data_IF_477049642447
#
_entry.id   IF_477049642447
#
_cell.length_a   1.000
_cell.length_b   1.000
_cell.length_c   1.000
_cell.angle_alpha   90.00
_cell.angle_beta   90.00
_cell.angle_gamma   90.00
#
_symmetry.space_group_name_H-M   'P 1'
#
loop_
_entity.id
_entity.type
_entity.pdbx_description
1 polymer ?
#
# COMPACT_ATOMS: atom_id res chain seq x y z
N UNK A 1 23.27 27.38 -32.07
CA UNK A 1 21.81 26.98 -32.88
C UNK A 1 21.43 27.92 -33.15
N UNK A 2 20.31 28.23 -34.29
CA UNK A 2 19.44 29.45 -34.82
C UNK A 2 18.65 30.18 -33.70
N UNK A 3 17.88 31.49 -33.78
CA UNK A 3 17.15 31.72 -33.20
C UNK A 3 15.84 31.23 -33.15
N UNK A 4 15.33 30.70 -34.47
CA UNK A 4 13.95 30.29 -34.65
C UNK A 4 14.12 29.10 -33.72
N UNK A 5 14.94 28.02 -33.88
CA UNK A 5 14.92 27.33 -32.86
C UNK A 5 14.59 27.38 -31.63
N UNK A 6 15.53 27.93 -30.73
CA UNK A 6 15.07 28.21 -29.20
C UNK A 6 13.60 28.53 -29.17
N UNK A 7 12.60 29.57 -30.04
CA UNK A 7 11.41 29.76 -30.33
C UNK A 7 10.98 28.66 -30.57
N UNK A 8 11.07 27.51 -31.01
CA UNK A 8 10.26 26.47 -31.55
C UNK A 8 10.15 25.60 -30.32
N UNK A 9 11.33 25.59 -29.85
CA UNK A 9 11.12 24.49 -28.17
C UNK A 9 10.35 25.54 -27.29
N UNK A 10 10.60 26.49 -27.08
CA UNK A 10 9.44 26.81 -26.44
C UNK A 10 8.35 26.99 -26.81
N UNK A 11 8.01 27.45 -27.36
CA UNK A 11 5.98 27.66 -28.45
C UNK A 11 6.00 25.73 -27.69
N UNK A 12 6.27 24.78 -27.78
CA UNK A 12 6.48 23.29 -27.80
C UNK A 12 6.66 22.56 -26.87
N UNK A 13 7.00 23.58 -25.59
CA UNK A 13 7.85 22.70 -24.68
C UNK A 13 7.37 21.89 -24.13
N UNK A 14 6.15 21.31 -23.94
CA UNK A 14 5.41 20.22 -23.96
C UNK A 14 4.95 19.27 -24.55
N UNK A 15 5.51 19.35 -26.10
CA UNK A 15 5.48 18.13 -26.98
C UNK A 15 6.71 18.26 -27.03
N UNK A 16 7.65 18.65 -26.77
CA UNK A 16 9.29 18.02 -26.77
C UNK A 16 10.18 17.07 -25.60
N UNK A 17 10.56 16.18 -26.07
CA UNK A 17 11.13 15.06 -25.49
C UNK A 17 11.63 15.48 -24.02
N UNK A 18 11.58 14.94 -23.08
CA UNK A 18 12.16 15.42 -22.10
C UNK A 18 13.99 15.70 -21.68
N UNK A 19 14.50 14.58 -22.67
CA UNK A 19 16.41 14.53 -22.91
C UNK A 19 16.54 15.67 -23.69
N UNK A 20 15.80 15.90 -24.73
CA UNK A 20 16.05 17.62 -25.27
C UNK A 20 15.68 18.48 -24.75
N UNK A 21 15.02 18.21 -24.09
CA UNK A 21 14.40 20.06 -23.42
C UNK A 21 15.82 19.78 -21.80
N UNK A 22 16.47 18.72 -21.81
CA UNK A 22 17.17 18.83 -20.94
C UNK A 22 18.82 19.61 -21.38
N UNK A 23 19.11 18.59 -22.50
CA UNK A 23 20.13 18.98 -23.23
C UNK A 23 20.55 20.32 -23.65
N UNK A 24 19.44 20.76 -23.57
CA UNK A 24 19.33 22.53 -24.15
C UNK A 24 19.33 23.27 -22.85
N UNK A 25 19.21 22.24 -21.82
CA UNK A 25 19.53 23.35 -20.49
C UNK A 25 20.83 23.33 -20.12
N UNK A 26 21.49 22.08 -20.20
CA UNK A 26 22.52 21.80 -20.01
C UNK A 26 23.57 22.68 -21.11
N UNK A 27 23.39 22.62 -22.50
CA UNK A 27 24.23 23.46 -23.17
C UNK A 27 23.77 24.57 -23.20
N UNK A 28 23.22 25.69 -22.00
CA UNK A 28 23.00 26.90 -21.55
C UNK A 28 22.15 27.87 -22.83
N UNK A 29 21.24 27.09 -23.50
CA UNK A 29 20.43 27.31 -24.74
C UNK A 29 19.46 28.42 -24.38
N UNK A 30 18.26 27.35 -23.00
CA UNK A 30 17.21 27.18 -22.97
C UNK A 30 17.25 27.28 -21.09
N UNK A 31 16.93 28.51 -20.45
CA UNK A 31 16.48 28.71 -18.97
C UNK A 31 15.56 28.33 -18.32
N UNK A 32 15.41 27.54 -17.00
CA UNK A 32 14.04 26.78 -16.48
C UNK A 32 13.36 27.91 -16.48
N UNK A 33 14.00 29.23 -16.24
CA UNK A 33 12.65 30.64 -16.19
C UNK A 33 11.76 30.87 -17.49
N UNK A 34 12.51 30.72 -18.89
CA UNK A 34 12.18 30.57 -20.24
C UNK A 34 11.49 29.94 -20.11
N UNK A 35 11.45 28.29 -19.73
CA UNK A 35 10.34 26.91 -20.26
C UNK A 35 9.07 27.36 -19.46
N UNK A 36 9.05 28.02 -17.99
CA UNK A 36 8.15 28.53 -17.26
C UNK A 36 7.31 29.06 -17.84
N UNK A 37 7.95 30.40 -18.27
CA UNK A 37 6.74 31.61 -19.15
C UNK A 37 6.27 30.99 -19.97
N UNK A 38 6.82 29.77 -20.69
CA UNK A 38 6.19 29.45 -22.12
C UNK A 38 5.18 28.28 -21.53
N UNK A 39 4.85 27.97 -20.25
CA UNK A 39 3.65 27.21 -20.24
C UNK A 39 4.00 25.23 -20.29
N UNK A 40 5.45 25.14 -19.77
CA UNK A 40 6.35 24.34 -19.72
C UNK A 40 4.84 23.31 -18.24
N UNK A 41 4.24 21.93 -18.04
CA UNK A 41 3.71 21.27 -17.09
C UNK A 41 4.77 21.47 -16.10
N UNK A 42 4.06 21.50 -14.54
CA UNK A 42 5.09 21.90 -13.59
C UNK A 42 5.66 20.07 -13.33
N UNK A 43 5.04 18.98 -13.69
CA UNK A 43 5.23 17.48 -13.91
C UNK A 43 6.91 17.82 -14.79
N UNK A 44 6.74 18.11 -15.59
CA UNK A 44 7.61 17.93 -16.44
C UNK A 44 8.86 18.84 -16.34
N UNK A 45 8.87 20.33 -15.59
CA UNK A 45 9.72 20.80 -14.83
C UNK A 45 10.35 20.29 -13.74
N UNK A 46 9.41 19.95 -12.68
CA UNK A 46 9.83 18.80 -12.13
C UNK A 46 10.42 17.70 -12.27
N UNK A 47 10.49 17.15 -13.49
CA UNK A 47 11.88 16.64 -13.77
C UNK A 47 13.09 16.83 -14.03
N UNK A 48 12.87 17.86 -15.00
CA UNK A 48 14.38 18.34 -15.65
C UNK A 48 14.84 18.84 -14.25
N UNK A 49 14.53 19.64 -13.34
CA UNK A 49 15.05 19.80 -12.12
C UNK A 49 15.46 18.64 -11.45
N UNK A 50 15.35 17.37 -11.41
CA UNK A 50 15.57 16.33 -10.74
C UNK A 50 16.60 16.03 -11.57
N UNK A 51 16.80 16.21 -12.58
CA UNK A 51 17.73 15.77 -13.51
C UNK A 51 19.22 16.85 -13.71
N UNK A 52 18.51 17.67 -13.01
CA UNK A 52 19.59 19.08 -13.04
C UNK A 52 20.17 18.81 -11.27
N UNK A 53 19.27 18.65 -10.53
CA UNK A 53 19.86 18.39 -8.83
C UNK A 53 20.86 17.22 -8.96
N UNK A 54 20.65 16.27 -10.22
CA UNK A 54 21.44 14.82 -10.02
C UNK A 54 22.38 15.14 -10.61
N UNK A 55 22.59 15.91 -11.78
CA UNK A 55 24.09 16.64 -12.24
C UNK A 55 25.01 16.81 -11.23
N UNK A 56 24.23 18.26 -10.62
CA UNK A 56 24.84 19.23 -9.57
C UNK A 56 25.09 17.84 -8.48
N UNK A 57 25.12 16.94 -8.25
CA UNK A 57 25.62 16.23 -7.12
C UNK A 57 24.56 16.13 -6.18
N UNK A 58 23.31 17.02 -5.81
CA UNK A 58 22.61 17.06 -4.86
C UNK A 58 21.51 15.92 -4.92
N UNK A 59 20.89 15.04 -5.57
CA UNK A 59 20.86 13.76 -5.53
C UNK A 59 21.16 12.79 -6.24
N UNK A 60 21.42 11.43 -5.67
CA UNK A 60 21.70 10.67 -6.82
C UNK A 60 20.52 9.62 -7.52
N UNK A 61 20.57 9.69 -8.82
CA UNK A 61 19.28 9.49 -9.31
C UNK A 61 19.81 7.62 -9.54
N UNK A 62 18.80 6.40 -9.50
CA UNK A 62 19.41 5.08 -9.77
C UNK A 62 19.47 4.67 -11.24
N UNK A 63 20.79 3.75 -11.09
CA UNK A 63 21.60 3.78 -12.65
C UNK A 63 19.87 3.56 -13.36
N UNK A 64 20.75 3.29 -14.66
CA UNK A 64 19.29 3.22 -15.54
C UNK A 64 19.32 1.86 -15.28
N UNK A 65 17.75 0.60 -15.89
CA UNK A 65 17.14 -0.26 -16.04
C UNK A 65 18.17 -0.93 -16.70
N UNK A 66 19.11 -1.80 -16.97
CA UNK A 66 19.77 -2.38 -18.39
C UNK A 66 18.84 -2.98 -18.80
N UNK A 67 18.83 -2.74 -20.35
CA UNK A 67 17.89 -3.59 -21.14
C UNK A 67 16.84 -3.29 -22.19
N UNK A 68 16.96 -1.41 -22.31
CA UNK A 68 16.50 -1.00 -23.44
C UNK A 68 17.79 -0.78 -24.45
N UNK A 69 17.58 -1.04 -25.50
CA UNK A 69 18.86 -0.81 -27.05
C UNK A 69 18.85 0.91 -27.12
N UNK A 70 20.27 1.48 -27.06
CA UNK A 70 20.83 2.54 -27.33
C UNK A 70 20.20 2.78 -28.49
N UNK A 71 19.94 3.72 -28.07
CA UNK A 71 19.90 5.06 -29.58
C UNK A 71 21.04 5.89 -30.19
N UNK A 72 21.42 5.09 -31.06
CA UNK A 72 22.59 5.51 -31.91
C UNK A 72 22.40 6.93 -32.19
N UNK A 73 22.85 8.03 -31.41
CA UNK A 73 22.84 9.49 -32.37
C UNK A 73 24.59 9.51 -32.54
N UNK A 74 25.39 9.68 -33.50
CA UNK A 74 26.99 9.97 -33.44
C UNK A 74 26.97 11.16 -34.00
N UNK A 75 27.28 12.19 -32.88
CA UNK A 75 27.90 13.63 -33.55
C UNK A 75 29.13 13.95 -32.60
N UNK A 76 29.82 14.64 -33.29
CA UNK A 76 31.41 14.50 -33.26
C UNK A 76 32.49 15.22 -31.57
N UNK A 77 33.08 14.56 -31.86
CA UNK A 77 34.47 14.65 -30.77
C UNK A 77 34.97 16.20 -30.98
N UNK A 78 34.91 17.16 -29.68
CA UNK A 78 35.66 18.38 -29.81
C UNK A 78 36.80 17.96 -28.99
N UNK A 79 38.22 18.48 -28.69
CA UNK A 79 39.38 18.28 -27.94
C UNK A 79 39.19 18.89 -26.51
N UNK A 80 40.38 18.25 -25.41
CA UNK A 80 40.50 18.68 -24.37
C UNK A 80 40.77 20.14 -23.98
N UNK A 81 40.26 20.49 -23.00
CA UNK A 81 40.92 21.95 -23.08
C UNK A 81 41.60 22.07 -21.61
N UNK A 82 43.09 21.94 -21.62
CA UNK A 82 43.80 22.12 -20.40
C UNK A 82 43.83 22.88 -19.15
N UNK A 83 43.38 22.66 -17.82
CA UNK A 83 43.66 23.70 -16.72
C UNK A 83 42.16 23.05 -15.61
N UNK A 84 42.84 22.10 -15.06
CA UNK A 84 42.13 21.89 -13.66
C UNK A 84 43.31 21.31 -12.35
N UNK A 85 43.23 22.14 -11.25
CA UNK A 85 44.01 22.03 -10.34
C UNK A 85 43.82 20.87 -9.57
N UNK A 86 44.28 19.66 -9.14
CA UNK A 86 44.16 18.21 -8.70
C UNK A 86 43.01 18.35 -7.40
N UNK A 87 42.12 18.09 -7.23
CA UNK A 87 41.45 17.22 -6.52
C UNK A 87 41.63 16.68 -5.00
N UNK A 88 40.81 17.48 -3.82
CA UNK A 88 41.53 17.13 -2.52
C UNK A 88 41.38 15.86 -2.31
N UNK A 89 41.90 14.98 -1.87
CA UNK A 89 41.96 13.68 -1.08
C UNK A 89 41.08 13.85 0.02
N UNK A 90 39.34 13.12 -0.20
CA UNK A 90 39.10 13.40 1.11
C UNK A 90 39.22 11.91 1.67
N UNK A 91 39.96 12.30 2.77
CA UNK A 91 39.71 11.49 3.95
C UNK A 91 39.77 12.45 4.94
N UNK A 92 38.70 12.83 5.57
CA UNK A 92 38.12 12.88 7.40
C UNK A 92 37.20 12.07 7.33
N UNK A 93 37.42 11.36 8.89
CA UNK A 93 36.21 10.82 9.87
C UNK A 93 35.31 12.00 9.69
N UNK A 94 34.20 11.37 9.37
CA UNK A 94 32.98 12.04 9.90
C UNK A 94 33.27 12.41 11.57
N UNK A 95 33.14 13.51 12.28
CA UNK A 95 32.88 13.93 13.60
C UNK A 95 32.10 12.77 13.86
N UNK A 96 32.09 11.86 15.44
CA UNK A 96 30.70 11.43 16.07
C UNK A 96 29.88 12.53 16.40
N UNK A 97 28.63 11.84 15.69
CA UNK A 97 27.49 12.66 16.03
C UNK A 97 27.12 12.37 17.66
N UNK A 98 26.78 13.71 18.29
CA UNK A 98 26.70 13.42 19.98
C UNK A 98 25.35 13.44 20.06
N UNK A 99 24.75 12.04 19.51
CA UNK A 99 23.54 11.28 20.10
C UNK A 99 23.69 11.23 21.66
N UNK A 100 22.64 11.89 22.53
CA UNK A 100 22.81 11.38 23.61
C UNK A 100 22.37 9.63 23.92
N UNK A 101 22.87 9.58 25.27
CA UNK A 101 22.56 7.78 25.63
C UNK A 101 21.58 7.14 25.87
N UNK A 102 20.86 8.06 25.92
CA UNK A 102 18.98 8.46 26.00
C UNK A 102 18.54 8.01 24.56
N UNK A 103 18.95 8.51 23.81
CA UNK A 103 18.67 7.80 22.01
C UNK A 103 19.15 7.14 21.92
N UNK A 104 20.38 6.47 22.33
CA UNK A 104 21.24 5.46 21.78
C UNK A 104 20.30 4.15 22.33
N UNK A 105 19.51 4.31 23.36
CA UNK A 105 18.89 3.37 24.21
C UNK A 105 17.27 3.15 23.76
N UNK A 106 17.07 3.82 23.23
CA UNK A 106 15.56 4.01 22.40
C UNK A 106 15.88 3.58 21.28
N UNK A 107 16.52 3.66 20.42
CA UNK A 107 17.20 3.11 19.40
C UNK A 107 17.15 1.52 19.78
N UNK A 108 17.76 0.93 20.70
CA UNK A 108 18.42 -0.12 21.17
C UNK A 108 17.07 -0.66 20.91
N UNK A 109 16.51 -0.60 22.13
CA UNK A 109 15.27 -0.81 22.63
C UNK A 109 13.87 -1.04 21.49
N UNK A 110 13.86 -0.46 20.39
CA UNK A 110 12.56 -0.41 19.48
C UNK A 110 11.60 0.78 19.92
N UNK A 111 11.93 1.67 20.92
CA UNK A 111 11.50 2.73 21.45
C UNK A 111 11.00 3.76 20.30
N UNK A 112 11.41 4.39 19.95
CA UNK A 112 11.37 5.22 18.87
C UNK A 112 10.49 4.25 17.25
N UNK A 113 10.19 5.35 16.57
CA UNK A 113 9.40 5.05 15.13
C UNK A 113 10.40 5.31 13.95
N UNK A 114 9.66 4.59 12.83
CA UNK A 114 10.50 4.55 11.77
C UNK A 114 10.95 5.97 11.26
N UNK A 115 9.35 6.86 11.45
CA UNK A 115 9.08 8.47 11.03
C UNK A 115 10.30 9.26 12.05
N UNK A 116 10.77 8.98 13.21
CA UNK A 116 11.51 9.89 14.10
C UNK A 116 13.31 9.56 13.72
N UNK A 117 13.35 8.03 13.04
CA UNK A 117 14.47 7.68 12.68
C UNK A 117 14.45 8.33 11.42
N UNK A 118 13.74 8.41 10.62
CA UNK A 118 13.92 8.97 9.18
C UNK A 118 14.01 10.58 9.36
N UNK A 119 13.23 11.91 10.43
CA UNK A 119 13.70 13.00 10.82
C UNK A 119 14.72 12.99 11.37
N UNK A 120 15.11 12.05 12.05
CA UNK A 120 16.77 12.48 12.66
C UNK A 120 17.95 12.72 11.43
N UNK A 121 17.49 11.52 10.40
CA UNK A 121 18.30 11.30 9.11
C UNK A 121 18.18 12.53 8.43
N UNK A 122 17.20 13.07 8.43
CA UNK A 122 16.67 14.47 7.45
C UNK A 122 17.57 15.74 8.38
N UNK A 123 17.80 15.71 9.42
CA UNK A 123 18.16 16.46 10.51
C UNK A 123 19.61 16.56 10.12
N UNK A 124 20.23 15.21 9.85
CA UNK A 124 21.61 14.70 9.70
C UNK A 124 22.08 14.95 11.51
N UNK A 125 20.89 14.24 12.55
CA UNK A 125 21.56 13.94 13.92
C UNK A 125 21.88 12.20 13.83
N UNK A 126 21.34 11.54 12.82
CA UNK A 126 21.81 10.33 12.56
C UNK A 126 22.50 10.32 10.97
N UNK A 127 22.46 9.08 10.72
CA UNK A 127 22.92 8.32 9.57
C UNK A 127 22.89 6.62 9.73
N UNK A 128 22.84 6.27 8.68
CA UNK A 128 22.70 5.02 8.94
C UNK A 128 23.43 3.83 8.91
N UNK A 129 24.68 4.75 8.57
CA UNK A 129 26.09 3.78 8.78
C UNK A 129 26.27 4.45 10.52
N UNK A 130 25.81 5.26 11.40
CA UNK A 130 25.69 5.05 12.37
C UNK A 130 24.39 3.56 13.17
N UNK A 131 23.63 3.43 12.55
CA UNK A 131 22.79 2.48 13.13
C UNK A 131 23.84 1.02 12.64
N UNK A 132 23.70 0.65 11.66
CA UNK A 132 24.94 0.12 11.57
C UNK A 132 25.93 -0.55 12.87
N UNK A 133 26.78 0.70 13.35
CA UNK A 133 27.83 0.44 13.90
C UNK A 133 27.38 0.57 15.88
N UNK A 134 26.08 0.87 15.79
CA UNK A 134 25.49 0.34 17.22
C UNK A 134 25.20 -0.83 17.37
N UNK A 135 24.19 -1.23 16.12
CA UNK A 135 24.23 -2.79 16.30
C UNK A 135 22.87 -3.57 15.81
N UNK A 136 22.20 -2.26 15.08
CA UNK A 136 20.87 -2.53 14.10
C UNK A 136 21.43 -3.24 13.00
N UNK A 137 20.47 -4.43 12.84
CA UNK A 137 20.15 -5.49 12.10
C UNK A 137 20.69 -4.85 10.60
N UNK A 138 21.49 -5.46 9.72
CA UNK A 138 21.87 -4.87 8.18
C UNK A 138 20.32 -4.93 7.69
N UNK A 139 19.80 -5.57 8.11
CA UNK A 139 18.23 -5.70 7.11
C UNK A 139 17.25 -4.90 7.32
N UNK A 140 17.40 -4.28 8.93
CA UNK A 140 16.63 -3.33 9.62
C UNK A 140 17.18 -1.93 8.92
N UNK A 141 18.34 -1.98 8.67
CA UNK A 141 18.94 -0.55 7.87
C UNK A 141 18.56 -0.41 6.86
N UNK A 142 18.56 -1.49 5.71
CA UNK A 142 18.37 -1.47 4.26
C UNK A 142 16.47 -1.07 4.54
N UNK A 143 16.22 -1.51 5.32
CA UNK A 143 14.38 -1.43 5.06
C UNK A 143 13.95 0.06 5.48
N UNK A 144 15.05 0.53 6.76
CA UNK A 144 14.82 2.18 6.99
C UNK A 144 15.44 2.95 5.66
N UNK A 145 16.61 3.08 4.85
CA UNK A 145 17.34 3.08 3.74
C UNK A 145 15.79 3.43 2.80
N UNK A 146 15.22 2.32 2.26
CA UNK A 146 14.28 2.32 1.51
C UNK A 146 12.85 3.21 2.21
N UNK A 147 12.32 2.63 3.46
CA UNK A 147 11.33 3.32 3.80
C UNK A 147 11.41 5.29 4.17
N UNK A 148 12.73 5.24 4.02
CA UNK A 148 13.30 6.79 3.88
C UNK A 148 13.40 7.45 2.63
N UNK A 149 13.12 7.09 1.59
CA UNK A 149 13.29 7.07 0.22
C UNK A 149 12.16 6.42 -0.58
N UNK A 150 11.03 6.06 0.13
CA UNK A 150 9.90 5.74 -0.09
C UNK A 150 8.79 6.32 -0.48
N UNK A 151 8.54 7.23 -1.64
CA UNK A 151 7.27 8.23 -1.53
C UNK A 151 5.70 7.11 -1.56
N UNK A 152 5.03 7.87 -1.08
CA UNK A 152 3.66 7.07 -0.75
C UNK A 152 3.19 7.18 -2.38
N UNK A 153 2.54 5.98 -2.96
CA UNK A 153 2.01 5.94 -4.72
C UNK A 153 0.69 5.81 -4.03
N UNK A 154 0.05 6.73 -4.01
CA UNK A 154 -1.47 6.94 -4.06
C UNK A 154 -1.70 7.47 -5.23
N UNK A 155 -2.54 5.88 -5.94
CA UNK A 155 -3.52 6.68 -7.38
C UNK A 155 -4.94 6.73 -6.65
N UNK A 156 -4.96 8.70 -6.65
CA UNK A 156 -6.34 8.90 -6.15
C UNK A 156 -6.95 8.88 -6.58
N UNK A 157 -7.93 8.50 -6.11
CA UNK A 157 -9.23 7.89 -6.98
C UNK A 157 -10.76 8.52 -6.02
N UNK A 158 -11.64 9.02 -6.35
CA UNK A 158 -12.47 9.03 -5.98
C UNK A 158 -13.42 7.87 -6.57
N UNK A 159 -14.48 7.42 -5.21
CA UNK A 159 -15.25 6.63 -6.25
C UNK A 159 -15.90 6.68 -7.70
N UNK A 160 -15.84 7.95 -8.34
CA UNK A 160 -16.43 8.28 -9.64
C UNK A 160 -15.09 7.94 -10.38
N UNK A 161 -13.58 7.94 -9.94
CA UNK A 161 -12.70 7.87 -10.99
C UNK A 161 -12.44 6.15 -11.09
N UNK A 162 -12.91 5.44 -10.38
CA UNK A 162 -12.72 3.83 -9.75
C UNK A 162 -13.26 3.12 -11.42
N UNK A 163 -12.65 2.46 -11.61
CA UNK A 163 -12.91 1.64 -12.89
C UNK A 163 -14.48 0.91 -13.04
N UNK A 164 -15.51 0.29 -13.79
CA UNK A 164 -16.72 -0.44 -13.23
C UNK A 164 -16.12 -1.28 -13.08
N UNK A 165 -16.70 -2.27 -12.04
CA UNK A 165 -16.43 -4.04 -11.72
C UNK A 165 -16.64 -4.59 -13.16
N UNK A 166 -15.62 -5.20 -12.96
CA UNK A 166 -15.96 -6.56 -14.31
C UNK A 166 -16.44 -7.66 -13.87
N UNK A 167 -17.80 -7.89 -14.75
CA UNK A 167 -18.48 -9.13 -14.19
C UNK A 167 -18.02 -10.43 -14.55
N UNK A 168 -18.48 -11.56 -13.81
CA UNK A 168 -17.99 -12.57 -13.63
C UNK A 168 -16.89 -13.03 -13.26
N UNK A 169 -16.62 -12.12 -12.05
CA UNK A 169 -15.70 -12.49 -10.75
C UNK A 169 -16.08 -12.05 -9.36
N UNK A 170 -15.89 -12.45 -8.58
CA UNK A 170 -15.47 -12.20 -7.25
C UNK A 170 -15.35 -11.07 -6.40
N UNK A 171 -16.32 -9.94 -6.45
CA UNK A 171 -15.75 -9.02 -5.47
C UNK A 171 -15.35 -8.96 -3.98
N UNK A 172 -14.47 -8.55 -3.79
CA UNK A 172 -13.49 -8.40 -2.53
C UNK A 172 -13.49 -7.37 -1.95
N UNK A 173 -13.82 -6.96 -0.87
CA UNK A 173 -14.27 -5.62 0.19
C UNK A 173 -13.40 -5.69 1.22
N UNK A 174 -12.31 -5.38 1.06
CA UNK A 174 -11.73 -4.94 2.75
C UNK A 174 -12.23 -3.80 3.41
N UNK A 175 -12.95 -3.74 4.55
CA UNK A 175 -13.85 -3.10 5.22
C UNK A 175 -13.07 -2.74 6.68
N UNK A 176 -12.60 -1.57 7.12
CA UNK A 176 -11.70 -1.13 7.89
C UNK A 176 -11.43 0.03 8.45
N UNK A 177 -11.75 0.22 9.49
CA UNK A 177 -11.30 1.65 10.01
C UNK A 177 -9.83 2.05 9.98
N UNK A 178 -9.80 3.66 9.37
CA UNK A 178 -8.44 3.86 9.23
C UNK A 178 -6.80 3.06 10.16
N UNK A 179 -5.39 2.72 9.79
CA UNK A 179 -4.50 2.34 10.50
C UNK A 179 -5.12 0.69 10.92
N UNK A 180 -6.21 0.30 11.02
CA UNK A 180 -6.74 -1.24 10.90
C UNK A 180 -5.73 -2.55 10.50
N UNK A 181 -5.23 -2.09 9.42
CA UNK A 181 -4.18 -2.94 9.01
C UNK A 181 -4.60 -3.34 7.02
N UNK A 182 -5.91 -2.84 6.15
CA UNK A 182 -6.16 -3.42 5.64
C UNK A 182 -5.01 -3.42 4.40
N UNK A 183 -4.31 -2.36 4.22
CA UNK A 183 -3.05 -2.54 2.80
C UNK A 183 -2.27 -3.98 3.56
N UNK A 184 -1.97 -3.74 5.08
CA UNK A 184 -0.77 -4.73 5.40
C UNK A 184 -1.40 -6.33 5.24
N UNK A 185 -2.76 -6.24 5.57
CA UNK A 185 -3.48 -7.68 5.25
C UNK A 185 -3.35 -8.24 3.24
N UNK A 186 -3.71 -7.26 3.00
CA UNK A 186 -3.53 -6.87 1.32
C UNK A 186 -2.03 -7.39 0.45
N UNK A 187 -1.27 -6.75 1.25
CA UNK A 187 0.85 -7.26 0.77
C UNK A 187 0.65 -7.93 1.24
N UNK A 188 -0.05 -8.59 2.34
CA UNK A 188 0.47 -10.26 3.10
C UNK A 188 -0.17 -10.96 2.11
N UNK A 189 -1.05 -10.91 1.58
CA UNK A 189 -2.06 -12.09 1.27
C UNK A 189 -1.12 -12.13 -0.82
N UNK A 190 -1.35 -10.95 -1.33
CA UNK A 190 -0.38 -10.88 -2.25
C UNK A 190 1.51 -11.58 -2.43
N UNK A 191 1.87 -11.37 -1.49
CA UNK A 191 3.29 -11.23 -1.52
C UNK A 191 2.93 -13.03 -1.05
N UNK A 192 2.32 -13.26 -0.01
CA UNK A 192 2.29 -14.64 -0.04
C UNK A 192 1.74 -15.81 -1.37
N UNK A 193 0.63 -15.51 -2.04
CA UNK A 193 0.42 -15.82 -3.19
C UNK A 193 1.36 -15.68 -4.64
N UNK A 194 1.58 -14.44 -4.78
CA UNK A 194 3.04 -14.57 -5.65
C UNK A 194 3.88 -15.75 -4.94
N UNK A 195 4.55 -15.87 -3.97
CA UNK A 195 5.55 -16.87 -3.49
C UNK A 195 5.02 -17.76 -3.97
N UNK A 196 3.53 -18.45 -3.47
CA UNK A 196 3.15 -19.60 -4.14
C UNK A 196 3.34 -20.22 -5.53
N UNK A 197 3.92 -18.92 -6.55
CA UNK A 197 3.00 -18.97 -7.86
C UNK A 197 1.74 -18.93 -8.14
N UNK A 198 0.45 -18.91 -7.36
CA UNK A 198 -1.16 -18.98 -7.64
C UNK A 198 -1.65 -17.44 -8.50
N UNK A 199 -0.51 -16.51 -7.75
CA UNK A 199 -1.09 -15.16 -8.56
C UNK A 199 -1.00 -14.61 -10.12
N UNK A 200 -1.63 -14.59 -10.66
CA UNK A 200 -2.07 -14.11 -12.08
C UNK A 200 -2.39 -12.66 -12.22
N UNK A 201 -1.71 -11.55 -12.53
CA UNK A 201 -1.74 -10.03 -13.13
C UNK A 201 -2.60 -10.23 -14.48
N UNK A 202 -3.41 -9.76 -14.04
CA UNK A 202 -5.03 -9.08 -15.57
C UNK A 202 -4.50 -7.92 -15.88
N UNK A 203 -3.93 -7.73 -17.43
CA UNK A 203 -3.21 -6.99 -18.01
C UNK A 203 -3.89 -5.60 -18.16
N UNK A 204 -5.16 -5.05 -18.08
CA UNK A 204 -6.06 -4.47 -18.17
C UNK A 204 -6.48 -3.23 -17.41
N UNK A 205 -6.00 -3.86 -15.90
CA UNK A 205 -5.93 -2.60 -15.03
C UNK A 205 -4.40 -2.50 -14.41
N UNK A 206 -3.61 -1.49 -15.40
CA UNK A 206 -2.66 -0.88 -15.20
C UNK A 206 -2.29 -0.31 -13.32
N UNK A 207 -3.44 0.57 -13.57
CA UNK A 207 -3.04 1.43 -11.94
C UNK A 207 -3.50 0.04 -11.10
N UNK A 208 -4.04 -0.63 -11.22
CA UNK A 208 -4.30 -1.66 -10.01
C UNK A 208 -3.25 -2.34 -10.34
N UNK A 209 -2.44 -3.01 -11.13
CA UNK A 209 -1.20 -3.76 -11.30
C UNK A 209 -0.19 -3.31 -10.33
N UNK A 210 -0.36 -1.53 -10.71
CA UNK A 210 1.12 -0.83 -9.90
C UNK A 210 0.75 -0.79 -8.45
N UNK A 211 -0.09 -0.65 -7.97
CA UNK A 211 -0.68 -0.61 -6.72
C UNK A 211 -0.05 -2.39 -5.83
N UNK A 212 -0.67 -3.05 -6.39
CA UNK A 212 -0.37 -4.52 -5.93
C UNK A 212 1.07 -4.70 -6.27
N UNK A 213 2.03 -4.05 -7.05
CA UNK A 213 3.56 -4.26 -7.07
C UNK A 213 4.22 -3.37 -6.24
N UNK A 214 3.53 -2.02 -5.97
CA UNK A 214 3.81 -1.37 -4.56
C UNK A 214 3.63 -1.98 -3.24
N UNK A 215 2.66 -2.84 -2.75
CA UNK A 215 2.36 -3.25 -1.78
C UNK A 215 3.34 -4.38 -1.44
N UNK A 216 3.55 -5.03 -2.76
CA UNK A 216 4.38 -6.39 -2.65
C UNK A 216 5.76 -5.97 -2.68
N UNK A 217 6.22 -4.62 -3.13
CA UNK A 217 7.58 -4.45 -2.98
C UNK A 217 8.14 -4.06 -1.67
N UNK A 218 7.08 -2.93 -1.23
CA UNK A 218 7.13 -2.56 0.44
C UNK A 218 8.03 -3.85 1.04
N UNK A 219 6.62 -5.09 1.15
CA UNK A 219 6.98 -6.09 2.31
C UNK A 219 8.35 -6.98 2.00
N UNK A 220 8.46 -6.71 0.49
CA UNK A 220 9.87 -7.26 0.06
C UNK A 220 11.31 -6.92 0.44
N UNK A 221 11.00 -5.42 0.54
CA UNK A 221 12.21 -4.64 1.49
C UNK A 221 12.12 -4.83 3.13
N UNK A 222 11.18 -5.42 3.40
CA UNK A 222 10.60 -5.66 4.95
C UNK A 222 9.99 -4.15 5.53
N UNK A 223 9.01 -3.57 5.32
CA UNK A 223 8.47 -2.01 5.13
C UNK A 223 6.76 -2.73 5.05
N UNK A 224 6.10 -2.30 6.13
CA UNK A 224 4.32 -2.22 6.11
C UNK A 224 4.22 -1.32 5.29
N UNK A 225 3.46 -1.28 4.24
CA UNK A 225 2.92 -0.32 3.28
C UNK A 225 2.50 1.15 4.09
N UNK A 226 3.16 1.82 2.97
CA UNK A 226 2.92 3.32 3.32
C UNK A 226 1.96 3.45 3.67
N UNK A 227 1.36 4.30 4.28
CA UNK A 227 0.22 5.35 4.44
C UNK A 227 -0.61 5.64 3.29
N UNK A 228 -1.50 4.92 2.49
CA UNK A 228 -2.66 5.82 1.29
C UNK A 228 -2.76 7.17 1.99
N UNK A 229 -3.39 8.02 1.03
CA UNK A 229 -4.14 9.48 1.58
C UNK A 229 -5.54 9.21 1.89
N UNK A 230 -5.75 9.73 2.57
CA UNK A 230 -6.90 9.89 3.41
C UNK A 230 -7.99 9.91 2.18
N UNK A 231 -9.14 9.44 2.34
CA UNK A 231 -10.17 9.36 0.74
C UNK A 231 -9.94 8.78 -0.33
N UNK A 232 -8.77 7.76 -0.39
CA UNK A 232 -8.21 7.02 -1.62
C UNK A 232 -8.82 5.63 -2.07
N UNK A 233 -9.72 5.38 -2.70
CA UNK A 233 -9.78 3.84 -3.09
C UNK A 233 -8.71 3.44 -3.72
N UNK A 234 -8.49 2.28 -3.68
CA UNK A 234 -7.65 1.27 -4.66
C UNK A 234 -8.80 -0.05 -5.17
N UNK A 235 -8.38 -0.17 -6.61
CA UNK A 235 -9.01 -1.13 -7.14
C UNK A 235 -8.00 -1.68 -7.86
N UNK A 236 -8.42 -3.33 -7.53
CA UNK A 236 -7.20 -4.16 -8.03
C UNK A 236 -7.72 -5.39 -9.06
N UNK A 237 -7.54 -5.40 -10.35
CA UNK A 237 -8.26 -6.64 -10.78
C UNK A 237 -7.64 -7.67 -11.16
N UNK A 238 -7.38 -8.78 -10.11
CA UNK A 238 -6.45 -10.36 -10.39
C UNK A 238 -6.90 -11.50 -10.24
N UNK A 239 -5.88 -12.50 -10.47
CA UNK A 239 -6.57 -13.62 -10.40
C UNK A 239 -5.76 -14.84 -10.05
N UNK A 240 -6.46 -15.45 -9.26
CA UNK A 240 -6.08 -17.00 -8.29
C UNK A 240 -5.94 -18.16 -8.50
N UNK A 241 -5.02 -18.90 -8.89
CA UNK A 241 -5.08 -20.25 -8.75
C UNK A 241 -5.46 -21.16 -7.65
N UNK A 242 -6.19 -22.36 -7.49
CA UNK A 242 -6.17 -23.21 -6.70
C UNK A 242 -5.13 -24.65 -7.22
N UNK A 243 -5.64 -25.24 -6.16
CA UNK A 243 -3.82 -26.42 -6.30
C UNK A 243 -4.66 -27.33 -7.73
N UNK A 244 -5.96 -26.74 -8.13
CA UNK A 244 -6.34 -28.24 -8.86
C UNK A 244 -6.13 -27.18 -10.36
N UNK A 245 -5.22 -26.24 -10.29
CA UNK A 245 -5.07 -25.10 -11.30
C UNK A 245 -6.10 -24.39 -12.30
N UNK A 246 -7.65 -24.83 -11.39
CA UNK A 246 -8.46 -23.88 -11.63
C UNK A 246 -8.37 -22.23 -10.99
N UNK A 247 -8.93 -21.33 -11.91
CA UNK A 247 -8.81 -19.94 -11.99
C UNK A 247 -10.07 -19.15 -11.13
N UNK A 248 -9.49 -18.49 -10.09
CA UNK A 248 -10.66 -18.13 -9.36
C UNK A 248 -10.55 -16.16 -9.63
N UNK A 249 -11.51 -15.31 -10.51
CA UNK A 249 -11.11 -14.34 -10.56
C UNK A 249 -11.64 -13.65 -9.64
N UNK A 250 -10.41 -12.24 -9.30
CA UNK A 250 -11.19 -11.23 -8.32
C UNK A 250 -11.51 -9.98 -8.76
N UNK A 251 -12.05 -9.08 -8.16
CA UNK A 251 -12.15 -7.15 -8.11
C UNK A 251 -11.89 -7.86 -6.81
N UNK A 252 -10.92 -7.22 -6.52
CA UNK A 252 -10.07 -6.72 -4.98
C UNK A 252 -10.32 -5.14 -4.48
N UNK A 253 -10.87 -4.64 -3.76
CA UNK A 253 -11.37 -3.17 -3.62
C UNK A 253 -10.96 -2.97 -2.02
N UNK A 254 -10.08 -2.11 -1.91
CA UNK A 254 -9.65 -1.57 -0.63
C UNK A 254 -10.18 -0.22 -0.68
N UNK A 255 -11.38 -0.06 0.71
CA UNK A 255 -12.24 1.28 0.98
C UNK A 255 -11.41 1.67 2.35
N UNK A 256 -11.28 3.30 2.07
CA UNK A 256 -10.95 4.66 3.08
C UNK A 256 -11.91 4.03 3.94
N UNK A 257 -10.26 3.82 5.18
CA UNK A 257 -11.47 3.84 6.97
C UNK A 257 -12.42 4.98 7.07
N UNK A 258 -11.76 6.11 6.82
CA UNK A 258 -12.43 7.35 6.98
C UNK A 258 -13.91 7.74 6.26
N UNK A 259 -14.10 6.84 5.11
CA UNK A 259 -15.69 6.60 4.85
C UNK A 259 -16.66 6.29 5.85
N UNK A 260 -16.38 5.62 6.85
CA UNK A 260 -17.23 4.70 7.70
C UNK A 260 -16.97 5.58 9.24
N UNK A 261 -15.75 6.07 8.82
CA UNK A 261 -15.96 7.07 10.25
C UNK A 261 -17.17 8.53 9.26
N UNK A 262 -17.53 8.78 8.42
CA UNK A 262 -18.15 10.01 7.96
C UNK A 262 -19.59 9.56 7.84
N UNK A 263 -19.80 8.01 7.50
CA UNK A 263 -21.01 7.15 7.78
C UNK A 263 -21.45 7.28 8.87
N UNK A 264 -20.55 6.97 10.16
CA UNK A 264 -21.15 7.07 11.77
C UNK A 264 -21.24 8.58 12.18
N UNK A 265 -20.39 9.57 11.92
CA UNK A 265 -20.96 10.72 12.11
C UNK A 265 -21.92 11.37 12.03
N UNK A 266 -22.04 11.60 10.09
CA UNK A 266 -22.92 12.11 9.63
C UNK A 266 -24.20 11.92 8.92
N UNK A 267 -24.29 10.89 8.90
CA UNK A 267 -25.30 9.67 8.55
C UNK A 267 -25.16 9.31 7.34
N UNK A 268 -26.82 9.60 5.88
CA UNK A 268 -26.58 9.47 5.02
C UNK A 268 -26.70 10.75 3.80
N UNK A 269 -26.48 12.16 4.08
CA UNK A 269 -26.68 13.16 3.94
C UNK A 269 -25.29 13.50 3.20
N UNK A 270 -24.35 12.59 3.24
CA UNK A 270 -22.87 12.35 2.28
C UNK A 270 -23.04 12.03 0.83
N UNK A 271 -23.13 12.84 0.04
CA UNK A 271 -23.19 12.16 -1.60
C UNK A 271 -21.88 11.03 -1.71
N UNK A 272 -21.15 10.40 -1.05
CA UNK A 272 -19.90 9.84 -1.44
C UNK A 272 -20.51 8.78 -0.77
N UNK A 273 -21.35 8.20 0.08
CA UNK A 273 -21.68 6.53 0.74
C UNK A 273 -22.55 6.48 -0.52
N UNK A 274 -23.89 7.15 -0.81
CA UNK A 274 -24.76 6.20 -1.85
C UNK A 274 -24.34 5.87 -2.98
N UNK A 275 -22.82 6.84 -3.80
CA UNK A 275 -22.03 6.36 -4.29
C UNK A 275 -21.46 4.97 -4.24
N UNK A 276 -20.62 4.85 -2.86
CA UNK A 276 -19.84 3.84 -2.63
C UNK A 276 -21.06 2.59 -2.76
N UNK A 277 -22.29 2.65 -1.84
CA UNK A 277 -22.96 1.81 -2.02
C UNK A 277 -23.45 0.97 -3.02
N UNK A 278 -23.32 2.06 -4.38
CA UNK A 278 -23.66 1.93 -5.42
C UNK A 278 -22.63 0.87 -6.50
N UNK A 279 -21.78 1.35 -6.09
CA UNK A 279 -20.36 1.16 -6.63
C UNK A 279 -20.11 -0.75 -5.70
N UNK A 280 -20.39 -1.04 -4.85
CA UNK A 280 -20.44 -1.98 -3.84
C UNK A 280 -21.32 -3.05 -4.18
N UNK A 281 -22.25 -2.03 -4.46
CA UNK A 281 -23.54 -3.43 -5.21
C UNK A 281 -24.10 -4.37 -6.56
N UNK A 282 -22.82 -3.91 -7.07
CA UNK A 282 -22.59 -4.99 -8.19
C UNK A 282 -23.07 -6.71 -8.52
N UNK A 283 -23.45 -7.35 -9.45
CA UNK A 283 -24.10 -8.53 -9.63
C UNK A 283 -23.22 -9.61 -9.66
N UNK A 284 -22.04 -9.21 -8.58
CA UNK A 284 -20.92 -10.05 -8.63
C UNK A 284 -21.07 -11.01 -7.65
N UNK A 285 -20.63 -12.10 -7.33
CA UNK A 285 -20.30 -12.60 -5.94
C UNK A 285 -19.79 -11.62 -5.08
N UNK A 286 -19.59 -11.90 -3.71
CA UNK A 286 -19.38 -10.94 -3.02
C UNK A 286 -18.40 -11.32 -1.40
N UNK A 287 -17.41 -11.18 -1.13
CA UNK A 287 -16.67 -11.56 0.03
C UNK A 287 -16.29 -10.26 0.83
N UNK A 288 -16.99 -10.24 1.77
CA UNK A 288 -16.70 -8.48 2.49
C UNK A 288 -16.01 -9.36 3.78
N UNK A 289 -14.80 -8.59 4.27
CA UNK A 289 -13.25 -8.76 5.19
C UNK A 289 -13.47 -7.69 5.61
N UNK A 290 -14.38 -7.81 7.18
CA UNK A 290 -13.72 -6.69 8.03
C UNK A 290 -12.94 -6.67 9.04
N UNK A 291 -11.98 -6.33 8.96
CA UNK A 291 -10.77 -5.89 10.15
C UNK A 291 -10.84 -5.38 11.27
N UNK A 292 -10.73 -6.10 12.08
CA UNK A 292 -11.01 -5.84 13.23
C UNK A 292 -9.26 -5.58 14.00
N UNK A 293 -9.27 -4.20 14.37
CA UNK A 293 -8.03 -3.97 15.29
C UNK A 293 -7.75 -3.94 16.39
N UNK A 294 -7.42 -5.37 17.06
CA UNK A 294 -7.28 -5.96 18.13
C UNK A 294 -6.34 -4.58 19.45
N UNK A 295 -5.40 -4.45 18.86
CA UNK A 295 -4.56 -3.20 19.84
C UNK A 295 -5.39 -2.48 19.60
N UNK A 296 -5.62 -1.70 18.52
CA UNK A 296 -6.71 -0.43 18.97
C UNK A 296 -7.90 -0.32 19.97
N UNK A 297 -8.57 -1.54 19.58
CA UNK A 297 -9.42 -1.84 20.06
C UNK A 297 -9.44 -1.91 21.76
N UNK A 298 -8.48 -2.51 22.22
CA UNK A 298 -8.42 -2.49 23.45
C UNK A 298 -7.60 -1.22 24.34
N UNK A 299 -6.91 -0.75 23.64
CA UNK A 299 -6.19 0.20 24.32
C UNK A 299 -7.16 1.69 24.25
N UNK A 300 -8.03 1.56 23.48
CA UNK A 300 -8.79 3.05 23.56
C UNK A 300 -9.32 3.54 24.82
N UNK A 301 -9.55 2.91 25.73
CA UNK A 301 -9.75 3.60 26.65
C UNK A 301 -8.22 3.98 28.00
N UNK A 302 -7.60 3.74 27.43
CA UNK A 302 -5.82 3.97 28.17
C UNK A 302 -4.76 4.70 27.70
N UNK A 303 -4.82 4.98 26.21
CA UNK A 303 -3.69 5.86 25.03
C UNK A 303 -4.46 6.60 24.62
N UNK A 304 -4.57 8.07 25.19
CA UNK A 304 -4.65 9.14 23.75
C UNK A 304 -4.64 8.71 22.84
N UNK A 305 -3.60 8.44 22.26
CA UNK A 305 -3.34 7.99 20.42
C UNK A 305 -4.55 7.03 20.18
N UNK A 306 -5.23 6.25 20.92
CA UNK A 306 -6.07 5.62 20.40
C UNK A 306 -8.07 6.28 20.92
N UNK A 307 -7.86 7.12 21.91
CA UNK A 307 -9.24 7.39 22.59
C UNK A 307 -10.21 8.17 21.26
N UNK A 308 -9.78 8.55 20.63
CA UNK A 308 -10.37 9.31 19.04
C UNK A 308 -10.73 8.17 18.49
N UNK A 309 -10.07 6.44 18.45
CA UNK A 309 -10.58 5.93 17.82
C UNK A 309 -12.38 5.22 17.34
N UNK A 310 -12.79 5.51 16.60
CA UNK A 310 -14.38 5.26 16.06
C UNK A 310 -14.78 3.70 16.74
N UNK A 311 -15.57 3.38 17.86
CA UNK A 311 -15.64 1.96 18.17
C UNK A 311 -16.22 1.07 16.89
N UNK A 312 -15.02 0.35 17.16
CA UNK A 312 -15.48 -0.56 15.87
C UNK A 312 -16.70 -1.59 16.10
N UNK A 313 -17.12 -1.87 17.25
CA UNK A 313 -18.24 -2.71 17.40
C UNK A 313 -19.19 -2.28 16.97
N UNK A 314 -19.56 -0.52 17.47
CA UNK A 314 -20.82 0.04 16.95
C UNK A 314 -20.63 0.57 15.38
N UNK A 315 -19.44 1.00 14.52
CA UNK A 315 -19.17 1.27 13.47
C UNK A 315 -19.58 0.31 12.45
N UNK A 316 -18.95 -1.36 12.75
CA UNK A 316 -18.96 -2.52 11.97
C UNK A 316 -20.68 -2.53 12.20
N UNK A 317 -21.01 -3.17 12.83
CA UNK A 317 -22.62 -3.21 13.49
C UNK A 317 -23.93 -2.21 12.78
N UNK A 318 -23.18 -1.08 12.09
CA UNK A 318 -23.63 0.00 11.23
C UNK A 318 -23.85 0.06 10.27
N UNK A 319 -22.28 -0.44 10.02
CA UNK A 319 -22.22 -1.14 8.41
C UNK A 319 -22.57 -2.48 7.45
N UNK A 320 -22.80 -2.94 8.59
CA UNK A 320 -23.62 -4.41 8.42
C UNK A 320 -24.88 -4.03 8.07
N UNK A 321 -25.78 -2.97 9.12
CA UNK A 321 -26.97 -2.62 8.44
C UNK A 321 -27.21 -1.98 7.33
N UNK A 322 -26.57 -1.11 7.25
CA UNK A 322 -26.45 -0.37 5.99
C UNK A 322 -26.32 -1.13 4.47
N UNK A 323 -25.72 -2.45 4.68
CA UNK A 323 -25.53 -3.27 3.82
C UNK A 323 -26.52 -4.19 3.59
N UNK A 324 -27.01 -4.53 4.42
CA UNK A 324 -28.12 -5.05 4.29
C UNK A 324 -29.37 -4.44 3.66
N UNK A 325 -29.60 -3.03 4.13
CA UNK A 325 -30.88 -2.36 3.65
C UNK A 325 -30.60 -1.86 2.45
N UNK A 326 -29.53 -1.71 1.87
CA UNK A 326 -29.02 -1.73 0.45
C UNK A 326 -28.89 -2.41 -0.62
N UNK A 327 -29.08 -3.52 0.58
CA UNK A 327 -29.24 -5.05 -0.75
C UNK A 327 -27.71 -5.70 -0.89
N UNK A 328 -26.35 -5.26 -0.54
CA UNK A 328 -25.29 -5.53 -0.86
C UNK A 328 -25.23 -6.93 -0.13
N UNK A 329 -26.11 -7.17 0.91
CA UNK A 329 -25.85 -9.10 1.11
C UNK A 329 -26.35 -9.71 0.48
N UNK A 330 -27.23 -9.26 -0.62
CA UNK A 330 -27.90 -9.83 -1.61
C UNK A 330 -27.07 -11.44 -2.44
N UNK A 331 -25.89 -10.62 -2.54
CA UNK A 331 -24.88 -11.80 -3.32
C UNK A 331 -23.58 -12.15 -2.89
N UNK A 332 -23.73 -11.58 -1.57
CA UNK A 332 -22.73 -11.95 -0.46
C UNK A 332 -22.83 -13.44 -0.37
N UNK A 333 -21.35 -13.90 -0.46
CA UNK A 333 -21.20 -15.66 -0.67
C UNK A 333 -20.22 -15.92 1.22
N UNK A 334 -19.69 -14.87 1.63
CA UNK A 334 -18.75 -14.88 2.51
C UNK A 334 -18.68 -13.65 3.49
N UNK A 335 -18.74 -13.61 4.73
CA UNK A 335 -18.60 -12.64 5.43
C UNK A 335 -17.10 -13.06 6.65
N UNK A 336 -16.02 -12.30 6.57
CA UNK A 336 -14.97 -12.80 7.56
C UNK A 336 -14.42 -11.88 8.35
N UNK A 337 -14.46 -11.79 9.72
CA UNK A 337 -13.99 -10.92 10.70
C UNK A 337 -12.32 -11.16 11.10
N UNK A 338 -11.68 -10.70 10.39
CA UNK A 338 -10.34 -10.77 10.14
C UNK A 338 -9.55 -10.16 11.50
N UNK A 339 -9.42 -11.06 12.57
CA UNK A 339 -9.01 -10.12 13.74
C UNK A 339 -7.33 -9.68 13.59
N UNK A 340 -7.60 -8.62 13.25
CA UNK A 340 -5.60 -8.11 12.93
C UNK A 340 -4.91 -7.71 14.62
N UNK A 341 -3.90 -8.03 14.25
CA UNK A 341 -2.55 -7.75 15.53
C UNK A 341 -2.89 -8.03 16.76
N UNK A 342 -3.09 -10.10 15.92
CA UNK A 342 -3.73 -10.91 17.13
C UNK A 342 -2.51 -11.29 17.76
N UNK A 343 -1.22 -11.29 17.30
CA UNK A 343 -0.10 -11.08 18.28
C UNK A 343 -0.11 -10.23 19.31
N UNK A 344 -1.24 -9.42 19.35
CA UNK A 344 -0.68 -8.34 21.12
C UNK A 344 -2.09 -9.53 21.78
N UNK A 345 -3.28 -9.22 21.06
CA UNK A 345 -4.33 -10.04 22.15
C UNK A 345 -3.77 -11.49 22.28
N UNK A 346 -3.30 -12.34 21.79
CA UNK A 346 -2.75 -13.84 22.60
C UNK A 346 -1.62 -13.47 23.62
N UNK A 347 -0.68 -12.01 23.90
CA UNK A 347 0.39 -11.62 24.40
C UNK A 347 -0.58 -11.34 25.90
N UNK A 348 -1.72 -10.70 25.74
CA UNK A 348 -2.45 -9.63 27.10
C UNK A 348 -2.95 -10.36 27.36
N UNK A 349 -4.53 -11.41 26.85
CA UNK A 349 -5.43 -11.83 27.17
C UNK A 349 -5.31 -13.54 27.10
N UNK A 350 -4.20 -13.90 26.17
CA UNK A 350 -4.02 -15.26 25.94
C UNK A 350 -2.80 -15.96 26.70
N UNK A 351 -2.16 -14.93 27.03
CA UNK A 351 -0.49 -15.63 27.03
C UNK A 351 -0.39 -17.27 27.62
N UNK A 352 -1.54 -17.76 28.54
CA UNK A 352 -0.95 -19.10 28.91
C UNK A 352 -2.23 -19.87 28.66
N UNK A 353 -2.99 -19.52 26.97
CA UNK A 353 -4.02 -20.38 26.92
C UNK A 353 -3.26 -20.97 25.38
N UNK A 354 -3.53 -22.80 25.32
CA UNK A 354 -2.98 -23.65 24.64
C UNK A 354 -3.70 -23.64 23.41
N UNK A 355 -5.12 -22.89 23.46
CA UNK A 355 -6.36 -23.76 22.46
C UNK A 355 -5.86 -22.85 20.87
N UNK A 356 -6.55 -23.32 19.93
CA UNK A 356 -5.79 -23.05 18.67
C UNK A 356 -6.43 -21.48 18.57
N UNK A 357 -5.51 -20.79 17.48
CA UNK A 357 -5.74 -19.09 17.23
C UNK A 357 -6.73 -18.89 16.94
N UNK A 358 -7.68 -19.47 16.08
CA UNK A 358 -8.97 -19.49 16.10
C UNK A 358 -9.94 -19.55 16.99
N UNK A 359 -10.27 -20.38 17.98
CA UNK A 359 -10.72 -20.52 18.80
C UNK A 359 -10.68 -19.22 19.64
N UNK A 360 -9.40 -18.96 20.04
CA UNK A 360 -8.85 -17.91 20.94
C UNK A 360 -9.61 -16.25 19.84
N UNK A 361 -9.67 -16.60 19.08
CA UNK A 361 -10.41 -15.31 17.97
C UNK A 361 -11.57 -15.29 17.68
N UNK A 362 -12.26 -16.25 17.78
CA UNK A 362 -13.58 -16.49 18.08
C UNK A 362 -14.09 -16.12 19.19
N UNK A 363 -13.72 -16.28 20.47
CA UNK A 363 -13.80 -15.81 21.78
C UNK A 363 -13.53 -14.21 22.27
N UNK A 364 -12.70 -14.22 21.38
CA UNK A 364 -12.12 -12.46 21.52
C UNK A 364 -13.62 -11.68 21.11
N UNK A 365 -13.80 -12.13 19.85
CA UNK A 365 -15.19 -11.78 19.16
C UNK A 365 -15.94 -11.69 19.70
N UNK A 366 -16.95 -12.60 20.39
CA UNK A 366 -17.53 -13.30 20.94
C UNK A 366 -17.95 -12.18 22.26
N UNK A 367 -16.55 -12.00 22.92
CA UNK A 367 -16.79 -11.04 24.57
C UNK A 367 -16.46 -9.52 23.93
N UNK A 368 -16.15 -9.30 22.85
CA UNK A 368 -15.96 -7.75 22.47
C UNK A 368 -17.11 -7.36 21.56
N UNK A 369 -17.28 -8.11 20.40
CA UNK A 369 -18.12 -7.98 19.01
C UNK A 369 -19.07 -8.72 19.21
N UNK A 370 -20.29 -9.22 20.36
CA UNK A 370 -20.90 -9.86 20.23
C UNK A 370 -21.98 -9.49 19.18
N UNK A 371 -22.31 -8.37 19.72
CA UNK A 371 -23.17 -7.68 19.02
C UNK A 371 -23.16 -7.87 17.35
N UNK A 372 -21.94 -7.38 16.74
CA UNK A 372 -21.37 -7.24 15.43
C UNK A 372 -22.18 -8.69 15.12
N UNK A 373 -21.72 -9.70 15.68
CA UNK A 373 -21.31 -11.48 15.36
C UNK A 373 -23.10 -11.88 14.83
N UNK A 374 -24.32 -11.19 16.06
CA UNK A 374 -25.09 -11.72 16.28
C UNK A 374 -26.29 -11.05 14.99
N UNK A 375 -25.87 -9.03 14.87
CA UNK A 375 -26.38 -8.46 13.82
C UNK A 375 -25.92 -9.40 12.39
N UNK A 376 -24.83 -9.86 12.02
CA UNK A 376 -24.49 -10.38 10.93
C UNK A 376 -24.92 -11.86 10.87
N UNK A 377 -25.27 -12.57 12.02
CA UNK A 377 -25.66 -13.92 11.67
C UNK A 377 -27.45 -13.59 11.13
N UNK A 378 -27.81 -12.48 11.75
CA UNK A 378 -29.31 -12.07 11.57
C UNK A 378 -29.89 -11.55 10.66
N UNK A 379 -28.61 -10.77 9.25
CA UNK A 379 -28.61 -10.20 8.26
C UNK A 379 -28.35 -11.56 7.01
N UNK A 380 -27.69 -12.46 7.48
CA UNK A 380 -27.40 -13.62 6.51
C UNK A 380 -28.62 -14.52 6.74
N UNK A 381 -29.21 -14.36 7.72
CA UNK A 381 -30.67 -15.23 7.58
C UNK A 381 -31.67 -14.27 6.69
N UNK A 382 -31.55 -13.17 6.71
CA UNK A 382 -32.60 -12.58 5.87
C UNK A 382 -32.20 -12.28 4.29
N UNK A 383 -30.93 -12.67 4.36
CA UNK A 383 -30.25 -12.91 2.62
C UNK A 383 -30.55 -14.01 2.11
N UNK A 384 -30.26 -14.06 0.64
CA UNK A 384 -30.72 -15.07 -0.35
C UNK A 384 -29.68 -15.93 -0.25
N UNK A 385 -28.49 -15.82 0.05
CA UNK A 385 -27.12 -16.73 -0.23
C UNK A 385 -26.65 -16.78 0.88
N UNK A 386 -27.69 -17.12 2.14
CA UNK A 386 -27.26 -17.56 3.75
C UNK A 386 -25.74 -17.85 3.89
N UNK A 387 -25.01 -16.49 3.59
CA UNK A 387 -23.37 -16.18 3.28
C UNK A 387 -22.71 -17.14 4.76
N UNK A 388 -21.70 -17.45 4.58
CA UNK A 388 -20.75 -18.01 5.20
C UNK A 388 -20.18 -16.80 6.36
N UNK A 389 -20.38 -17.20 7.85
CA UNK A 389 -19.62 -16.18 8.51
C UNK A 389 -18.23 -17.12 9.06
N UNK A 390 -17.25 -16.12 8.90
CA UNK A 390 -16.20 -16.94 9.13
C UNK A 390 -14.82 -15.72 10.42
N UNK A 391 -14.31 -16.39 11.37
CA UNK A 391 -13.53 -15.44 11.98
C UNK A 391 -12.25 -16.17 11.76
N UNK A 392 -11.11 -15.24 11.53
CA UNK A 392 -9.83 -15.53 11.34
C UNK A 392 -8.81 -14.80 11.86
N UNK A 393 -8.19 -15.44 12.83
CA UNK A 393 -6.76 -14.18 13.33
C UNK A 393 -5.64 -13.78 12.30
N UNK A 394 -5.15 -12.66 12.78
CA UNK A 394 -3.96 -12.47 11.81
C UNK A 394 -3.04 -11.41 12.73
N UNK A 395 -1.89 -11.62 12.09
CA UNK A 395 -0.82 -10.93 12.83
C UNK A 395 0.22 -10.92 11.26
N UNK A 396 0.89 -9.69 11.02
CA UNK A 396 1.90 -9.84 9.98
C UNK A 396 3.49 -10.02 10.37
N UNK A 397 3.90 -10.40 11.77
CA UNK A 397 5.02 -10.84 11.79
C UNK A 397 5.31 -10.07 13.08
N UNK A 398 6.81 -10.04 13.09
CA UNK A 398 7.39 -9.30 14.01
C UNK A 398 7.79 -7.71 13.61
N UNK A 399 7.65 -6.73 14.25
CA UNK A 399 8.12 -5.08 14.02
C UNK A 399 9.31 -4.40 14.78
N UNK A 400 9.67 -3.98 14.20
CA UNK A 400 10.33 -2.63 15.00
C UNK A 400 10.24 -1.67 14.16
N UNK A 401 10.77 -0.34 15.24
CA UNK A 401 10.78 0.86 15.10
C UNK A 401 8.90 1.14 14.52
N UNK A 402 8.02 0.73 14.76
CA UNK A 402 6.67 0.44 14.24
C UNK A 402 6.26 0.06 12.75
N UNK A 403 7.08 -0.29 12.12
CA UNK A 403 7.19 -0.15 10.02
C UNK A 403 7.95 -0.49 9.90
N UNK A 404 8.63 -1.43 10.27
CA UNK A 404 10.00 -2.73 10.09
C UNK A 404 9.43 -4.08 10.15
N UNK A 405 8.95 -4.41 9.21
CA UNK A 405 8.61 -6.02 9.48
C UNK A 405 10.18 -6.83 9.43
N UNK A 406 10.54 -7.54 10.50
CA UNK A 406 11.94 -8.68 11.03
C UNK A 406 11.37 -10.06 10.49
N UNK A 407 9.91 -10.44 11.11
CA UNK A 407 9.53 -11.87 10.61
C UNK A 407 8.20 -11.44 9.61
N UNK A 408 7.90 -12.54 9.18
CA UNK A 408 6.75 -12.80 8.59
C UNK A 408 6.14 -13.66 8.57
N UNK A 409 4.85 -13.76 8.89
CA UNK A 409 3.86 -14.83 9.58
C UNK A 409 3.22 -15.85 8.34
N UNK A 410 3.74 -16.43 7.63
CA UNK A 410 3.08 -16.99 6.28
C UNK A 410 1.58 -17.66 6.18
N UNK A 411 1.94 -18.19 7.66
CA UNK A 411 0.42 -19.25 8.07
C UNK A 411 -1.11 -18.49 7.87
N UNK A 412 -1.08 -16.80 8.42
CA UNK A 412 -2.08 -16.14 8.18
C UNK A 412 -2.83 -15.72 7.00
N UNK A 413 -1.66 -15.27 6.03
CA UNK A 413 -2.18 -15.45 4.21
C UNK A 413 -2.41 -15.93 3.35
N UNK A 414 -2.16 -17.66 4.33
CA UNK A 414 -2.37 -19.08 3.71
C UNK A 414 -3.56 -19.07 3.94
N UNK A 415 -4.10 -18.99 5.29
CA UNK A 415 -5.35 -19.40 5.52
C UNK A 415 -6.48 -18.59 5.21
N UNK A 416 -6.22 -17.65 5.21
CA UNK A 416 -6.98 -16.49 4.34
C UNK A 416 -7.17 -16.58 2.54
N UNK A 417 -6.09 -17.00 2.32
CA UNK A 417 -6.10 -17.06 0.82
C UNK A 417 -7.16 -18.35 0.32
N UNK A 418 -6.39 -19.82 1.29
CA UNK A 418 -7.84 -20.46 1.16
C UNK A 418 -8.90 -20.25 1.41
N UNK A 419 -9.39 -19.71 2.66
CA UNK A 419 -10.74 -19.36 2.69
C UNK A 419 -11.30 -18.91 1.13
N UNK A 420 -10.39 -17.56 0.39
CA UNK A 420 -10.67 -16.78 -0.29
C UNK A 420 -11.31 -17.73 -1.59
N UNK A 421 -10.48 -18.65 -2.04
CA UNK A 421 -10.66 -20.21 -2.98
C UNK A 421 -12.05 -20.37 -2.93
N UNK A 422 -11.95 -20.88 -1.58
CA UNK A 422 -13.23 -21.71 -1.73
C UNK A 422 -14.68 -21.12 -1.76
N UNK A 423 -14.45 -20.10 -1.22
CA UNK A 423 -15.95 -18.96 -1.34
C UNK A 423 -16.17 -18.20 -2.56
N UNK A 424 -15.16 -18.30 -3.52
CA UNK A 424 -15.41 -17.78 -4.46
C UNK A 424 -15.92 -18.34 -6.02
N UNK A 425 -16.17 -17.66 -7.08
CA UNK A 425 -16.44 -17.71 -7.98
C UNK A 425 -15.54 -18.43 -8.85
N UNK A 426 -15.24 -19.73 -9.71
CA UNK A 426 -15.08 -20.93 -10.21
C UNK A 426 -15.37 -20.15 -11.60
N UNK A 427 -14.22 -19.95 -12.61
CA UNK A 427 -14.13 -20.10 -14.52
C UNK A 427 -14.26 -22.07 -14.58
N UNK A 428 -15.33 -22.52 -14.53
CA UNK A 428 -15.15 -23.95 -15.11
C UNK A 428 -15.27 -23.96 -16.32
N UNK A 429 -13.97 -24.25 -17.42
CA UNK A 429 -13.86 -24.70 -18.38
C UNK A 429 -15.26 -25.18 -18.94
N UNK A 430 -16.33 -24.34 -19.56
CA UNK A 430 -16.89 -25.31 -20.22
C UNK A 430 -16.41 -25.15 -21.78
N UNK A 431 -17.19 -26.69 -22.41
CA UNK A 431 -16.38 -26.36 -23.87
C UNK A 431 -16.98 -25.21 -25.53
N UNK A 432 -17.26 -24.01 -24.73
CA UNK A 432 -17.66 -22.87 -25.23
C UNK A 432 -16.13 -21.98 -25.56
N UNK A 433 -15.31 -22.46 -24.80
CA UNK A 433 -13.81 -21.86 -24.93
C UNK A 433 -13.33 -22.07 -26.66
N UNK A 434 -13.29 -23.40 -26.34
CA UNK A 434 -12.71 -24.53 -27.93
C UNK A 434 -12.73 -24.08 -29.43
N UNK A 435 -13.78 -22.73 -29.07
CA UNK A 435 -14.27 -22.21 -30.66
C UNK A 435 -13.68 -21.41 -30.85
N UNK A 436 -13.32 -20.60 -30.06
CA UNK A 436 -12.39 -19.00 -30.33
C UNK A 436 -10.86 -19.15 -29.97
N UNK A 437 -10.34 -20.25 -29.29
CA UNK A 437 -8.93 -20.61 -29.83
C UNK A 437 -8.52 -21.68 -30.95
#
# INVERSE_FOLDING_TARGET
MDKHKKQNILSNCNMVPLPALDQAIVGGFIAFDELEQHGLTRDKLKELQLLDDSRNGKIVLPPPIPGLPPIDVELPLMPPMPGMPPLPTMTSPSAPIQTSETLLEQIKNNEISADDIKKLIGEKKLTFDYLESIGVEKRVVQALKFYSSASAITIFKRIEDLPPMESGRTDLYMVGMPFSGKSTILASLIKHSNKQGILMHDSYNPDGNKYLETLKRNLDYGVLPIRTDSASYNYIATSFKDQKGTTHPFNIVEVPGENYVKIFNQGFDNSEIPQFINYVKSNNKKILVFIIDALSHDKRFEDEKFFSALDQSIAYTNIISIFKDSRVLENTDAVYFVVNKFDYIKQTRYRDDDRAESELALDYMNQEFLSLIENCKTARENSRNQFKIKILPFSIGDLVYEKIVTTIEDKYPQELVKNMLEDSFVVKGGAFWKRFF
#
